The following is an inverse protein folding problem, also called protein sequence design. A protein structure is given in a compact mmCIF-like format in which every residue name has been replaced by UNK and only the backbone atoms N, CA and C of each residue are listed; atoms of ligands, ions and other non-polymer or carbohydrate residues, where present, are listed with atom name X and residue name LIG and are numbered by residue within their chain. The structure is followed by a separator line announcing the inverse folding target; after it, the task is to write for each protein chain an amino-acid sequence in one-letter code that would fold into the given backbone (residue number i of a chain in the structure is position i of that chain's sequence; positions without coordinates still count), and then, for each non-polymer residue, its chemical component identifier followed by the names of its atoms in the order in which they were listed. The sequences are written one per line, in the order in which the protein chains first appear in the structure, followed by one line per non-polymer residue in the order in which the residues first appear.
data_IF_389698303722
#
_entry.id   IF_389698303722
#
_cell.length_a   1.000
_cell.length_b   1.000
_cell.length_c   1.000
_cell.angle_alpha   90.00
_cell.angle_beta   90.00
_cell.angle_gamma   90.00
#
_symmetry.space_group_name_H-M   'P 1'
#
loop_
_entity.id
_entity.type
_entity.pdbx_description
1 polymer ?
#
# COMPACT_ATOMS: atom_id res chain seq x y z
N UNK A 1 -3.10 5.45 14.42
CA UNK A 1 -4.46 5.81 14.24
C UNK A 1 -4.66 6.32 12.67
N UNK A 2 -5.45 5.72 12.19
CA UNK A 2 -5.08 5.64 10.16
C UNK A 2 -6.03 7.11 10.45
N UNK A 3 -5.72 8.04 9.83
CA UNK A 3 -6.62 9.95 9.26
C UNK A 3 -7.40 9.04 7.46
N UNK A 4 -8.12 9.69 7.12
CA UNK A 4 -8.95 8.92 5.80
C UNK A 4 -9.31 10.46 5.77
N UNK A 5 -9.09 10.58 4.54
CA UNK A 5 -9.55 12.42 3.86
C UNK A 5 -9.72 12.12 2.94
N UNK A 6 -11.38 12.44 2.13
CA UNK A 6 -11.68 12.16 1.24
C UNK A 6 -11.33 13.50 0.15
N UNK A 7 -11.20 12.64 -1.12
CA UNK A 7 -10.59 13.34 -2.41
C UNK A 7 -11.67 13.83 -3.45
N UNK A 8 -11.50 15.02 -3.41
CA UNK A 8 -12.44 15.10 -4.64
C UNK A 8 -11.85 15.75 -5.97
N UNK A 9 -11.66 14.63 -7.19
CA UNK A 9 -10.40 15.64 -7.95
C UNK A 9 -10.95 16.79 -8.97
N UNK A 10 -9.82 17.69 -9.26
CA UNK A 10 -10.29 18.25 -9.63
C UNK A 10 -9.31 19.13 -10.62
N UNK A 11 -9.39 19.10 -12.38
CA UNK A 11 -8.71 19.29 -13.17
C UNK A 11 -7.92 20.94 -13.05
N UNK A 12 -8.64 21.55 -12.61
CA UNK A 12 -8.73 23.07 -12.48
C UNK A 12 -8.16 23.85 -11.10
N UNK A 13 -8.72 22.86 -10.07
CA UNK A 13 -8.41 23.70 -8.68
C UNK A 13 -7.64 22.35 -7.69
N UNK A 14 -6.12 22.98 -7.38
CA UNK A 14 -5.64 22.35 -6.30
C UNK A 14 -6.40 21.69 -5.13
N UNK A 15 -6.22 20.20 -4.59
CA UNK A 15 -6.83 19.95 -3.37
C UNK A 15 -5.84 19.67 -2.58
N UNK A 16 -5.70 19.80 -1.64
CA UNK A 16 -4.96 19.95 -0.38
C UNK A 16 -5.54 19.75 0.92
N UNK A 17 -4.88 18.85 1.88
CA UNK A 17 -4.81 18.84 3.07
C UNK A 17 -3.32 18.30 3.97
N UNK A 18 -3.51 18.21 5.28
CA UNK A 18 -2.52 18.20 6.10
C UNK A 18 -2.73 16.33 6.25
N UNK A 19 -1.23 16.13 6.46
CA UNK A 19 -0.57 14.55 6.29
C UNK A 19 0.36 14.80 7.82
N UNK A 20 0.03 13.77 8.63
CA UNK A 20 0.91 13.56 9.85
C UNK A 20 2.11 12.18 9.11
N UNK A 21 3.11 12.72 8.94
CA UNK A 21 4.13 11.86 8.64
C UNK A 21 5.18 11.75 9.77
N UNK A 22 5.77 10.42 10.22
CA UNK A 22 6.41 10.33 11.22
C UNK A 22 6.46 11.35 12.11
N UNK A 23 5.41 11.76 12.67
CA UNK A 23 5.37 12.43 14.15
C UNK A 23 5.27 14.35 14.04
N UNK A 24 5.41 14.24 12.80
CA UNK A 24 5.31 15.84 11.79
C UNK A 24 4.22 16.18 10.93
N UNK A 25 4.08 17.11 10.80
CA UNK A 25 2.86 17.71 9.72
C UNK A 25 3.40 18.05 8.47
N UNK A 26 3.09 17.87 7.56
CA UNK A 26 3.29 18.43 6.41
C UNK A 26 1.86 18.91 5.38
N UNK A 27 2.09 19.78 4.80
CA UNK A 27 1.12 20.28 3.70
C UNK A 27 1.19 19.40 2.29
N UNK A 28 -0.08 18.55 2.13
CA UNK A 28 0.11 17.83 0.68
C UNK A 28 -1.02 18.63 -0.07
N UNK A 29 -0.50 18.84 -1.53
CA UNK A 29 -1.04 19.34 -2.85
C UNK A 29 -1.07 18.52 -3.38
N UNK A 30 -2.66 17.88 -4.17
CA UNK A 30 -2.64 17.10 -4.98
C UNK A 30 -3.10 18.19 -6.14
N UNK A 31 -2.23 17.75 -7.74
CA UNK A 31 -2.58 19.22 -8.67
C UNK A 31 -2.41 18.52 -9.98
N UNK A 32 -3.26 18.39 -11.19
CA UNK A 32 -3.66 18.08 -12.30
C UNK A 32 -2.12 18.38 -12.82
N UNK A 33 -1.51 17.32 -13.47
CA UNK A 33 -0.37 17.95 -14.99
C UNK A 33 -0.94 17.53 -16.25
N UNK A 34 -1.52 19.00 -16.97
CA UNK A 34 -1.53 18.58 -18.05
C UNK A 34 -1.17 17.79 -19.24
N UNK A 35 0.61 17.88 -19.17
CA UNK A 35 1.18 17.46 -20.20
C UNK A 35 0.91 15.74 -19.58
N UNK A 36 1.29 15.82 -18.68
CA UNK A 36 1.59 14.55 -18.06
C UNK A 36 -0.04 13.73 -18.18
N UNK A 37 -1.15 14.26 -18.16
CA UNK A 37 -2.71 13.94 -17.85
C UNK A 37 -2.69 12.59 -16.77
N UNK A 38 -2.48 13.58 -15.88
CA UNK A 38 -2.29 12.55 -14.34
C UNK A 38 -2.09 13.71 -13.22
N UNK A 39 -2.55 13.44 -12.23
CA UNK A 39 -2.31 13.85 -11.07
C UNK A 39 -1.19 13.19 -9.97
N UNK A 40 -0.71 14.51 -9.48
CA UNK A 40 0.68 14.64 -8.73
C UNK A 40 0.25 14.94 -7.20
N UNK A 41 1.15 14.53 -6.53
CA UNK A 41 1.11 14.82 -5.25
C UNK A 41 2.40 15.40 -4.42
N UNK A 42 2.32 16.70 -4.21
CA UNK A 42 3.41 17.46 -3.75
C UNK A 42 3.47 17.75 -2.14
N UNK A 43 4.40 17.05 -1.21
CA UNK A 43 4.69 17.35 -0.47
C UNK A 43 5.50 18.33 0.03
N UNK A 44 4.76 19.05 1.40
CA UNK A 44 6.21 20.47 1.84
C UNK A 44 5.70 20.73 2.91
N UNK A 45 6.84 20.62 4.01
CA UNK A 45 7.22 21.17 5.05
C UNK A 45 6.24 22.28 5.79
N UNK A 46 6.07 22.26 6.95
CA UNK A 46 5.30 23.40 7.91
C UNK A 46 6.09 24.49 7.50
N UNK A 47 7.53 24.84 6.69
CA UNK A 47 8.06 26.27 6.31
C UNK A 47 7.91 26.35 4.69
N UNK A 48 7.03 25.67 4.30
CA UNK A 48 6.59 25.78 2.70
C UNK A 48 8.34 25.41 1.93
N UNK A 49 8.78 24.58 2.54
CA UNK A 49 10.31 24.25 1.78
C UNK A 49 9.34 22.99 1.03
N UNK A 50 10.01 22.23 -0.40
CA UNK A 50 9.54 21.13 -0.92
C UNK A 50 10.08 19.80 -0.34
N UNK A 51 9.80 18.69 -0.18
CA UNK A 51 9.89 17.86 0.15
C UNK A 51 9.98 16.31 -0.89
N UNK A 52 8.65 15.94 -1.63
CA UNK A 52 8.75 15.25 -3.23
C UNK A 52 7.54 15.22 -3.34
N UNK A 53 7.61 15.06 -4.75
CA UNK A 53 6.50 15.22 -5.83
C UNK A 53 6.40 13.64 -6.24
N UNK A 54 5.16 13.21 -5.96
CA UNK A 54 5.18 11.49 -6.83
C UNK A 54 3.39 11.33 -7.44
N UNK A 55 3.86 10.94 -8.02
CA UNK A 55 2.27 10.80 -9.51
C UNK A 55 1.79 9.93 -8.07
N UNK A 56 0.29 10.49 -8.78
CA UNK A 56 -0.76 9.44 -7.63
C UNK A 56 -1.30 8.22 -8.41
N UNK A 57 -0.93 7.14 -7.67
CA UNK A 57 -1.29 6.14 -7.95
C UNK A 57 -2.59 5.44 -6.80
N UNK A 58 -3.37 4.87 -7.34
CA UNK A 58 -4.45 3.71 -6.57
C UNK A 58 -4.12 2.91 -6.15
N UNK A 59 -4.43 2.57 -4.72
CA UNK A 59 -3.61 1.34 -4.30
C UNK A 59 -4.77 0.19 -4.87
N UNK A 60 -4.77 -0.89 -5.00
CA UNK A 60 -5.73 -1.61 -5.61
C UNK A 60 -6.73 -2.50 -5.07
N UNK A 61 -7.47 -2.39 -4.57
CA UNK A 61 -8.72 -3.11 -3.52
C UNK A 61 -8.41 -4.54 -3.06
N UNK A 62 -8.63 -4.72 -1.97
CA UNK A 62 -8.59 -5.89 -1.16
C UNK A 62 -8.73 -7.42 -2.21
N UNK A 63 -8.23 -8.35 -1.79
CA UNK A 63 -8.48 -9.67 -2.71
C UNK A 63 -8.92 -10.22 -1.49
N UNK A 64 -9.53 -11.51 -2.13
CA UNK A 64 -9.74 -12.54 -1.47
C UNK A 64 -9.03 -13.46 -1.28
N UNK A 65 -8.38 -14.10 -0.43
CA UNK A 65 -7.45 -15.26 0.03
C UNK A 65 -8.31 -16.75 0.24
N UNK A 66 -7.64 -17.57 -0.76
CA UNK A 66 -8.29 -19.05 -0.58
C UNK A 66 -7.77 -19.85 0.40
N UNK A 67 -6.45 -19.59 1.05
CA UNK A 67 -6.02 -20.10 1.96
C UNK A 67 -4.45 -19.38 2.26
N UNK A 68 -4.04 -19.63 3.58
CA UNK A 68 -3.10 -19.55 4.40
C UNK A 68 -2.16 -20.33 5.31
N UNK A 69 -0.82 -20.81 4.61
CA UNK A 69 -0.36 -21.60 5.29
C UNK A 69 0.97 -21.48 6.00
N UNK A 70 1.30 -21.77 6.86
CA UNK A 70 2.40 -21.49 7.52
C UNK A 70 3.80 -22.57 7.54
N UNK A 71 4.61 -22.22 6.65
CA UNK A 71 5.90 -23.14 6.20
C UNK A 71 6.82 -22.96 7.26
N UNK A 72 7.49 -23.95 7.69
CA UNK A 72 8.42 -23.92 8.98
C UNK A 72 9.42 -23.94 8.76
N UNK A 73 10.06 -24.19 7.12
CA UNK A 73 11.05 -24.16 6.60
C UNK A 73 11.73 -22.83 6.04
N UNK A 74 10.40 -21.94 5.43
CA UNK A 74 11.01 -20.73 5.22
C UNK A 74 10.84 -19.43 5.92
N UNK A 75 9.84 -20.41 6.85
CA UNK A 75 9.64 -19.11 8.65
C UNK A 75 8.90 -18.08 7.73
N UNK A 76 7.51 -18.29 6.81
CA UNK A 76 6.59 -17.27 6.37
C UNK A 76 5.52 -17.82 5.67
N UNK A 77 4.63 -17.50 6.20
CA UNK A 77 3.12 -17.70 5.47
C UNK A 77 3.12 -17.69 3.74
N UNK A 78 2.58 -19.35 3.19
CA UNK A 78 2.12 -18.55 1.93
C UNK A 78 0.36 -18.75 1.85
N UNK A 79 0.62 -17.32 0.65
CA UNK A 79 -0.77 -16.68 0.75
C UNK A 79 -1.54 -17.38 -0.73
N UNK A 80 -2.77 -17.85 -0.75
CA UNK A 80 -3.11 -18.33 -2.21
C UNK A 80 -3.86 -17.34 -2.27
N UNK A 81 -4.33 -16.96 -3.10
CA UNK A 81 -5.76 -15.75 -3.53
C UNK A 81 -6.39 -16.71 -4.21
N UNK A 82 -8.04 -16.48 -4.44
CA UNK A 82 -9.18 -17.43 -4.86
C UNK A 82 -8.82 -17.41 -6.46
N UNK A 83 -8.47 -15.61 -6.81
CA UNK A 83 -8.20 -15.87 -8.58
C UNK A 83 -7.18 -14.94 -8.83
N UNK A 84 -6.80 -15.58 -10.02
CA UNK A 84 -5.25 -14.61 -10.38
C UNK A 84 -5.67 -12.97 -10.11
N UNK A 85 -4.15 -12.69 -9.78
CA UNK A 85 -4.29 -11.42 -9.73
C UNK A 85 -3.02 -10.60 -10.40
N UNK A 86 -3.22 -9.92 -11.04
CA UNK A 86 -2.68 -9.09 -12.04
C UNK A 86 -2.22 -8.21 -11.48
N UNK A 87 -1.61 -7.72 -10.04
CA UNK A 87 -1.06 -6.33 -9.69
C UNK A 87 -0.16 -6.22 -10.22
N UNK A 88 -0.54 -4.73 -11.19
CA UNK A 88 0.69 -4.42 -11.67
C UNK A 88 2.11 -3.74 -10.30
N UNK A 89 2.87 -4.37 -10.63
CA UNK A 89 4.39 -4.07 -9.80
C UNK A 89 4.94 -2.45 -10.19
N UNK A 90 4.65 -1.50 -9.47
CA UNK A 90 5.24 -0.30 -10.15
C UNK A 90 6.96 -0.98 -9.86
N UNK A 91 7.60 -0.62 -10.78
CA UNK A 91 9.15 -0.30 -11.25
C UNK A 91 9.87 0.62 -10.73
N UNK A 92 11.20 0.45 -10.13
CA UNK A 92 12.07 1.98 -9.91
C UNK A 92 12.26 3.03 -11.14
N UNK A 93 11.59 2.63 -12.39
CA UNK A 93 12.02 2.74 -13.55
C UNK A 93 10.60 3.44 -14.47
N UNK A 94 9.41 3.47 -13.26
CA UNK A 94 8.37 3.96 -13.29
C UNK A 94 7.25 2.39 -14.34
N UNK A 95 7.88 1.80 -14.79
CA UNK A 95 7.26 0.49 -15.19
C UNK A 95 6.41 -0.36 -14.04
N UNK A 96 5.57 -0.94 -14.73
CA UNK A 96 4.87 -2.41 -13.61
C UNK A 96 5.36 -3.38 -14.09
N UNK A 97 5.76 -4.41 -13.11
CA UNK A 97 5.99 -5.40 -13.02
C UNK A 97 5.39 -6.61 -12.18
N UNK A 98 5.34 -7.67 -12.53
CA UNK A 98 4.43 -8.83 -11.64
C UNK A 98 5.72 -9.93 -11.54
N UNK A 99 6.92 -9.94 -12.04
CA UNK A 99 7.73 -11.24 -12.18
C UNK A 99 8.07 -11.51 -10.84
N UNK A 100 8.16 -12.86 -10.62
CA UNK A 100 8.82 -13.64 -9.41
C UNK A 100 9.50 -13.13 -8.55
N UNK A 101 9.35 -13.07 -6.94
CA UNK A 101 10.80 -12.48 -6.66
C UNK A 101 10.49 -11.18 -6.07
N UNK A 102 9.79 -9.92 -6.29
CA UNK A 102 9.85 -9.00 -6.08
C UNK A 102 8.68 -8.85 -5.01
N UNK A 103 9.62 -7.99 -4.02
CA UNK A 103 9.00 -7.56 -2.39
C UNK A 103 7.95 -6.24 -2.66
N UNK A 104 7.28 -6.37 -2.03
CA UNK A 104 5.87 -5.76 -1.96
C UNK A 104 5.58 -5.67 -0.70
N UNK A 105 4.72 -4.75 -0.21
CA UNK A 105 4.53 -4.47 0.91
C UNK A 105 2.60 -4.81 1.48
N UNK A 106 2.21 -5.79 1.53
CA UNK A 106 0.94 -5.50 1.91
C UNK A 106 0.17 -5.24 3.39
N UNK A 107 -0.76 -5.32 3.75
CA UNK A 107 -2.23 -6.02 4.16
C UNK A 107 -2.72 -6.50 4.81
N UNK A 108 -2.64 -7.20 5.52
CA UNK A 108 -3.95 -8.76 5.99
C UNK A 108 -5.01 -7.90 6.94
N UNK A 109 -6.10 -8.42 6.48
CA UNK A 109 -7.29 -7.78 7.46
C UNK A 109 -8.24 -8.77 7.43
N UNK A 110 -9.53 -8.28 8.76
CA UNK A 110 -10.40 -9.53 8.48
C UNK A 110 -10.23 -10.98 9.02
N UNK A 111 -8.88 -11.28 9.21
CA UNK A 111 -8.72 -12.08 9.99
C UNK A 111 -9.05 -12.91 11.51
N UNK A 112 -9.36 -13.80 11.76
CA UNK A 112 -9.18 -14.66 12.92
C UNK A 112 -8.50 -15.46 13.51
N UNK A 113 -7.73 -15.78 14.36
CA UNK A 113 -6.99 -14.88 15.23
C UNK A 113 -6.56 -13.58 14.55
N UNK A 114 -6.58 -12.27 15.01
CA UNK A 114 -5.65 -11.18 14.87
C UNK A 114 -4.22 -11.34 14.52
N UNK A 115 -3.56 -12.03 14.99
CA UNK A 115 -2.37 -12.55 14.92
C UNK A 115 -1.88 -12.37 13.37
N UNK A 116 -2.84 -12.74 12.76
CA UNK A 116 -2.56 -12.53 10.91
C UNK A 116 -2.65 -10.69 10.77
N UNK A 117 -3.63 -10.69 11.15
CA UNK A 117 -3.51 -9.04 10.80
C UNK A 117 -2.77 -7.86 11.14
N UNK A 118 -2.34 -7.23 9.58
CA UNK A 118 -1.16 -6.33 9.87
C UNK A 118 -0.39 -5.90 8.49
N UNK A 119 0.30 -5.38 8.42
CA UNK A 119 1.52 -4.53 7.20
C UNK A 119 2.35 -5.92 7.22
N UNK A 120 2.72 -6.19 6.17
CA UNK A 120 4.01 -7.03 6.09
C UNK A 120 4.40 -6.54 5.26
N UNK A 121 6.04 -6.85 4.64
CA UNK A 121 6.54 -6.81 3.59
C UNK A 121 6.94 -8.19 3.07
N UNK A 122 6.35 -8.75 1.97
CA UNK A 122 6.30 -9.93 1.08
C UNK A 122 6.65 -10.27 -0.44
N UNK A 123 7.03 -11.36 -0.71
CA UNK A 123 7.60 -11.63 -1.45
C UNK A 123 6.80 -12.22 -2.73
N UNK A 124 6.32 -11.51 -4.20
CA UNK A 124 5.17 -12.17 -4.63
C UNK A 124 6.40 -13.17 -5.33
N UNK A 125 5.13 -14.36 -5.97
CA UNK A 125 5.65 -15.72 -6.47
C UNK A 125 5.12 -15.67 -7.53
N UNK A 126 4.03 -16.32 -7.79
CA UNK A 126 3.38 -16.08 -9.15
C UNK A 126 2.22 -15.17 -9.11
N UNK A 127 1.26 -14.98 -9.83
CA UNK A 127 -0.06 -14.25 -9.97
C UNK A 127 -1.08 -14.72 -8.65
N UNK A 128 -1.08 -15.80 -8.64
CA UNK A 128 -2.11 -16.47 -7.45
C UNK A 128 -1.30 -16.61 -5.81
N UNK A 129 0.00 -16.55 -5.76
CA UNK A 129 0.83 -16.98 -4.40
C UNK A 129 1.78 -15.60 -4.18
N UNK A 130 1.79 -15.83 -2.40
CA UNK A 130 2.49 -14.62 -2.17
C UNK A 130 3.11 -15.46 -0.56
N UNK A 131 4.34 -14.83 -0.76
CA UNK A 131 4.94 -15.46 0.58
C UNK A 131 5.64 -14.19 1.67
N UNK A 132 5.25 -14.23 2.75
CA UNK A 132 5.03 -13.51 3.67
C UNK A 132 5.75 -13.68 5.42
N UNK A 133 7.23 -13.24 5.23
CA UNK A 133 7.99 -13.62 6.50
C UNK A 133 7.49 -13.72 8.00
N UNK A 134 7.56 -14.59 8.47
CA UNK A 134 6.79 -14.62 9.85
C UNK A 134 7.66 -15.45 10.99
N UNK A 135 8.05 -15.10 11.83
CA UNK A 135 9.45 -16.17 12.69
C UNK A 135 8.75 -17.11 13.37
N UNK A 136 7.35 -16.55 13.56
CA UNK A 136 6.52 -17.97 14.23
C UNK A 136 5.81 -18.04 13.93
N UNK A 137 5.09 -19.63 13.43
CA UNK A 137 3.39 -20.23 13.20
C UNK A 137 2.13 -19.62 14.51
N UNK A 138 1.70 -18.59 13.40
CA UNK A 138 0.30 -18.06 14.00
C UNK A 138 -1.01 -18.65 14.35
N UNK A 139 -0.45 -20.00 14.11
CA UNK A 139 -1.67 -20.72 13.78
C UNK A 139 -2.62 -21.05 12.59
N UNK A 140 -3.65 -21.80 12.62
CA UNK A 140 -4.49 -21.95 11.84
C UNK A 140 -5.61 -20.93 11.22
N UNK A 141 -6.13 -20.28 10.87
CA UNK A 141 -7.10 -18.85 10.59
C UNK A 141 -8.55 -20.03 10.96
N UNK A 142 -9.24 -19.28 11.89
CA UNK A 142 -10.71 -19.77 12.05
C UNK A 142 -11.86 -19.40 11.06
N UNK A 143 -11.26 -17.53 10.54
CA UNK A 143 -11.38 -16.58 9.69
C UNK A 143 -10.29 -16.24 8.65
N UNK A 144 -10.61 -16.68 7.41
CA UNK A 144 -9.91 -15.81 6.57
C UNK A 144 -10.23 -14.81 5.88
N UNK A 145 -9.57 -13.44 5.93
CA UNK A 145 -9.81 -12.50 6.01
C UNK A 145 -9.52 -12.30 4.02
N UNK A 146 -8.68 -10.96 3.92
CA UNK A 146 -8.42 -10.43 2.82
C UNK A 146 -6.47 -9.99 2.43
N UNK A 147 -6.10 -10.01 1.25
CA UNK A 147 -4.90 -9.11 1.27
C UNK A 147 -5.38 -8.05 0.31
N UNK A 148 -4.40 -6.84 1.07
CA UNK A 148 -4.53 -5.80 -0.03
C UNK A 148 -2.92 -5.26 -0.15
N UNK A 149 -2.65 -5.09 -1.09
CA UNK A 149 -1.40 -4.51 -2.20
C UNK A 149 -1.44 -2.65 -1.41
N UNK A 150 0.09 -2.23 -1.09
CA UNK A 150 0.17 -0.95 0.19
C UNK A 150 0.86 -0.56 -1.23
N UNK A 151 0.57 0.73 -1.84
CA UNK A 151 1.08 1.68 -2.74
C UNK A 151 1.33 2.92 -1.79
N UNK A 152 2.61 2.70 -0.84
CA UNK A 152 2.77 3.75 0.05
C UNK A 152 3.71 5.12 -1.43
N UNK A 153 2.95 6.06 -1.61
CA UNK A 153 3.59 7.02 -2.08
C UNK A 153 4.95 8.33 -1.17
N UNK A 154 4.86 8.01 -0.14
CA UNK A 154 6.42 8.46 0.42
C UNK A 154 6.88 7.55 1.18
N UNK A 155 7.00 6.05 0.98
CA UNK A 155 7.66 5.21 1.54
C UNK A 155 9.44 5.23 1.12
N UNK A 156 9.41 6.28 0.06
CA UNK A 156 11.11 6.60 0.24
C UNK A 156 11.63 7.45 1.44
N UNK A 157 10.64 8.37 1.75
CA UNK A 157 11.12 9.29 2.81
C UNK A 157 10.57 8.88 4.14
N UNK A 158 9.42 8.36 4.24
CA UNK A 158 9.35 7.92 5.84
C UNK A 158 8.75 7.14 5.90
N UNK A 159 8.31 6.31 7.06
CA UNK A 159 7.84 5.22 8.03
C UNK A 159 6.72 5.32 7.97
N UNK A 160 5.82 6.27 8.31
CA UNK A 160 4.74 6.60 7.75
C UNK A 160 4.04 6.36 6.43
N UNK A 161 3.07 5.89 6.14
CA UNK A 161 2.22 5.59 4.96
C UNK A 161 1.18 6.87 4.31
N UNK A 162 1.21 6.66 3.08
CA UNK A 162 0.44 7.89 2.52
C UNK A 162 0.10 6.77 1.39
N UNK A 163 -1.83 7.12 1.11
CA UNK A 163 -1.97 5.64 -0.06
C UNK A 163 -2.98 6.78 -0.57
N UNK A 164 -3.31 5.87 -1.76
CA UNK A 164 -4.99 6.74 -2.38
C UNK A 164 -5.47 5.12 -2.97
N UNK A 165 -6.88 5.11 -1.90
CA UNK A 165 -7.89 4.07 -2.60
C UNK A 165 -9.13 4.46 -2.35
N UNK A 166 -9.96 4.13 -3.26
CA UNK A 166 -11.36 4.10 -2.75
C UNK A 166 -11.79 5.34 -2.66
N UNK A 167 -11.37 6.21 -3.51
CA UNK A 167 -11.43 7.91 -3.78
C UNK A 167 -11.27 8.86 -2.13
N UNK A 168 -10.45 8.27 -1.45
CA UNK A 168 -9.86 8.55 -0.18
C UNK A 168 -8.24 8.22 -0.07
N UNK A 169 -7.59 9.63 0.61
CA UNK A 169 -6.16 9.51 0.67
C UNK A 169 -6.17 8.66 2.60
N UNK A 170 -5.40 7.64 2.92
CA UNK A 170 -5.08 6.84 4.11
C UNK A 170 -4.05 7.39 4.59
N UNK A 171 -3.71 8.15 5.43
CA UNK A 171 -2.37 7.98 6.29
C UNK A 171 -2.04 7.43 7.50
N UNK A 172 -1.47 6.60 7.62
CA UNK A 172 -0.72 5.90 9.37
C UNK A 172 0.23 5.85 9.19
N UNK A 173 0.41 6.09 10.74
CA UNK A 173 2.28 6.07 11.16
C UNK A 173 2.66 4.74 10.85
#
# INVERSE_FOLDING_TARGET
MTTVVPFIPSTIRPFSFNAMLDGTSYNVYVTWNVSAQRYYIDVYNNGGGWVITVPLFASPPARRIQSVVYDPFLLALQVTLISPDQWPIPLSSGGLSTAPGTIIDYTLEGFTPDTFNGKYRGMHINETQFTIPMSTDPGQPVIVGSISRILNMVGSLFDSTLIYRNGTFEISP
#
